data_IF_796110645507
#
_entry.id   IF_796110645507
#
_cell.length_a   1.000
_cell.length_b   1.000
_cell.length_c   1.000
_cell.angle_alpha   90.00
_cell.angle_beta   90.00
_cell.angle_gamma   90.00
#
_symmetry.space_group_name_H-M   'P 1'
#
loop_
_entity.id
_entity.type
_entity.pdbx_description
1 polymer ?
#
# COMPACT_ATOMS: atom_id res chain seq x y z
N UNK A 1 -2.92 -6.87 -13.55
CA UNK A 1 -3.38 -7.55 -12.69
C UNK A 1 -4.82 -6.75 -12.40
N UNK A 2 -4.88 -5.25 -11.78
CA UNK A 2 -6.51 -5.07 -11.47
C UNK A 2 -7.52 -4.87 -12.94
N UNK A 3 -7.30 -4.67 -14.45
CA UNK A 3 -8.30 -4.58 -15.32
C UNK A 3 -8.15 -6.01 -15.65
N UNK A 4 -7.52 -6.89 -15.21
CA UNK A 4 -7.71 -8.26 -15.88
C UNK A 4 -8.33 -8.82 -14.54
N UNK A 5 -8.47 -8.50 -13.50
CA UNK A 5 -8.82 -9.62 -12.55
C UNK A 5 -10.21 -8.85 -12.00
N UNK A 6 -10.58 -7.70 -11.90
CA UNK A 6 -11.26 -6.55 -11.09
C UNK A 6 -12.96 -7.40 -11.16
N UNK A 7 -12.79 -8.06 -11.97
CA UNK A 7 -14.68 -8.39 -12.35
C UNK A 7 -14.59 -9.99 -11.40
N UNK A 8 -13.59 -10.46 -10.24
CA UNK A 8 -13.78 -11.46 -10.17
C UNK A 8 -12.48 -11.60 -8.59
N UNK A 9 -12.21 -10.27 -8.62
CA UNK A 9 -11.36 -10.14 -7.13
C UNK A 9 -11.39 -8.18 -6.75
N UNK A 10 -11.11 -7.95 -5.45
CA UNK A 10 -10.85 -6.62 -5.32
C UNK A 10 -10.04 -6.33 -4.77
N UNK A 11 -9.33 -5.31 -5.46
CA UNK A 11 -8.51 -4.32 -4.89
C UNK A 11 -8.20 -3.10 -4.36
N UNK A 12 -7.39 -3.30 -3.51
CA UNK A 12 -7.52 -2.20 -2.64
C UNK A 12 -5.98 -1.54 -2.35
N UNK A 13 -5.88 -0.48 -2.47
CA UNK A 13 -4.33 0.04 -1.91
C UNK A 13 -4.50 0.55 -0.44
N UNK A 14 -4.11 0.37 0.16
CA UNK A 14 -3.95 0.82 1.94
C UNK A 14 -2.95 1.86 2.16
N UNK A 15 -3.43 2.87 2.35
CA UNK A 15 -2.08 4.12 2.69
C UNK A 15 -1.62 4.06 3.99
N UNK A 16 -0.71 3.85 4.26
CA UNK A 16 -0.47 3.74 5.87
C UNK A 16 0.71 4.74 6.07
N UNK A 17 1.33 4.96 7.40
CA UNK A 17 2.09 5.58 7.53
C UNK A 17 3.65 5.89 6.65
N UNK A 18 4.38 6.84 6.42
CA UNK A 18 5.01 7.23 5.76
C UNK A 18 6.87 6.36 5.78
N UNK A 19 7.35 5.67 5.05
CA UNK A 19 8.59 4.68 5.43
C UNK A 19 9.80 5.76 5.41
N UNK A 20 9.91 6.81 4.86
CA UNK A 20 10.58 7.94 4.45
C UNK A 20 10.23 9.63 4.34
N UNK A 21 9.68 9.62 5.99
CA UNK A 21 9.38 11.08 6.04
C UNK A 21 10.54 12.41 6.20
N UNK A 22 10.21 13.49 5.43
CA UNK A 22 11.20 14.48 5.40
C UNK A 22 11.44 14.87 6.83
N UNK A 23 10.91 14.70 7.90
CA UNK A 23 11.50 15.25 9.29
C UNK A 23 12.35 14.11 10.10
N UNK A 24 12.37 13.21 9.43
CA UNK A 24 13.23 11.78 9.79
C UNK A 24 14.18 11.15 8.73
N UNK A 25 13.92 10.45 7.66
CA UNK A 25 14.61 10.58 6.97
C UNK A 25 14.07 10.56 5.68
N UNK A 26 15.01 11.23 4.84
CA UNK A 26 14.73 11.75 3.55
C UNK A 26 15.44 10.86 2.39
N UNK A 27 14.26 9.99 1.21
CA UNK A 27 15.39 9.08 0.49
C UNK A 27 16.01 10.90 -0.47
N UNK A 28 16.76 10.40 -1.44
CA UNK A 28 17.75 10.92 -2.42
C UNK A 28 16.53 11.07 -3.63
N UNK A 29 15.97 9.86 -3.94
CA UNK A 29 15.06 9.74 -5.20
C UNK A 29 14.15 10.68 -4.60
N UNK A 30 13.34 10.63 -3.55
CA UNK A 30 12.31 11.71 -3.03
C UNK A 30 12.11 12.87 -2.84
N UNK A 31 13.68 13.31 -2.53
CA UNK A 31 13.52 15.08 -3.20
C UNK A 31 13.92 15.14 -5.00
N UNK A 32 14.65 14.15 -5.34
CA UNK A 32 14.13 14.45 -6.66
C UNK A 32 13.03 14.42 -7.55
N UNK A 33 12.33 13.96 -7.22
CA UNK A 33 10.91 13.55 -7.51
C UNK A 33 9.57 14.75 -6.65
N UNK A 34 10.44 15.64 -6.03
CA UNK A 34 9.24 16.58 -5.43
C UNK A 34 8.68 15.76 -4.19
N UNK A 35 8.97 14.57 -3.96
CA UNK A 35 7.93 13.47 -2.99
C UNK A 35 8.49 14.04 -1.36
N UNK A 36 8.36 15.09 -0.90
CA UNK A 36 8.67 15.64 0.56
C UNK A 36 7.37 15.71 1.21
N UNK A 37 7.15 15.02 2.07
CA UNK A 37 5.99 15.10 3.45
C UNK A 37 6.78 14.56 4.61
N UNK A 38 6.57 15.43 5.56
CA UNK A 38 6.57 14.85 6.68
C UNK A 38 5.53 13.67 7.57
N UNK A 39 5.71 13.57 8.24
CA UNK A 39 5.02 12.69 9.13
C UNK A 39 3.39 13.65 9.02
N UNK A 40 2.51 12.83 8.74
CA UNK A 40 0.66 13.17 8.83
C UNK A 40 1.12 12.80 10.42
N UNK A 41 0.27 14.34 11.25
CA UNK A 41 0.00 14.18 12.32
C UNK A 41 -1.30 14.11 12.78
N UNK A 42 -2.74 14.25 11.85
CA UNK A 42 -3.87 14.29 11.77
C UNK A 42 -4.71 13.52 10.41
N UNK A 43 -5.77 12.95 11.00
CA UNK A 43 -6.26 12.21 9.33
C UNK A 43 -6.12 13.02 8.42
N UNK A 44 -6.63 14.70 8.51
CA UNK A 44 -6.84 15.34 7.67
C UNK A 44 -5.57 15.53 6.88
N UNK A 45 -3.87 15.73 7.42
CA UNK A 45 -2.90 15.23 6.77
C UNK A 45 -2.48 14.03 5.86
N UNK A 46 -2.89 13.52 6.39
CA UNK A 46 -2.83 12.21 6.06
C UNK A 46 -3.73 11.70 4.74
N UNK A 47 -4.59 12.36 4.99
CA UNK A 47 -5.45 12.18 3.46
C UNK A 47 -5.16 13.18 2.47
N UNK A 48 -4.53 14.42 2.67
CA UNK A 48 -3.90 14.84 1.81
C UNK A 48 -2.78 14.34 0.97
N UNK A 49 -1.63 13.73 2.27
CA UNK A 49 -0.66 13.28 0.98
C UNK A 49 -0.93 11.60 0.36
N UNK A 50 -1.95 11.05 1.25
CA UNK A 50 -2.67 9.99 0.54
C UNK A 50 -3.30 10.15 -0.69
N UNK A 51 -3.99 11.27 -1.05
CA UNK A 51 -4.61 11.53 -2.14
C UNK A 51 -3.24 12.12 -3.64
N UNK A 52 -2.53 13.07 -2.88
CA UNK A 52 -1.02 13.46 -3.98
C UNK A 52 -0.45 12.19 -3.73
N UNK A 53 -0.23 10.82 -3.17
CA UNK A 53 0.08 9.69 -3.80
C UNK A 53 -1.06 9.12 -4.99
N UNK A 54 -2.00 8.61 -4.38
CA UNK A 54 -3.29 8.01 -5.55
C UNK A 54 -3.02 8.50 -6.91
N UNK A 55 -2.78 9.72 -6.84
CA UNK A 55 -3.33 10.89 -8.34
C UNK A 55 -1.61 10.63 -8.82
N UNK A 56 -0.13 10.83 -8.06
CA UNK A 56 0.94 10.54 -8.96
C UNK A 56 1.20 9.38 -9.15
N UNK A 57 0.47 8.27 -8.56
CA UNK A 57 1.00 6.98 -8.97
C UNK A 57 0.16 6.68 -10.18
N UNK A 58 -1.30 6.99 -10.52
CA UNK A 58 -2.22 6.54 -11.52
C UNK A 58 -3.21 5.55 -10.91
N UNK A 59 -2.76 5.65 -9.38
CA UNK A 59 -3.83 4.41 -8.72
C UNK A 59 -5.05 4.23 -9.22
N UNK A 60 -5.59 3.49 -10.23
CA UNK A 60 -7.12 3.64 -10.66
C UNK A 60 -7.97 2.80 -9.65
N UNK A 61 -7.79 1.97 -8.86
CA UNK A 61 -8.92 1.05 -8.15
C UNK A 61 -8.79 1.77 -6.78
N UNK A 62 -10.46 1.21 -5.77
CA UNK A 62 -10.19 2.07 -4.63
C UNK A 62 -8.60 2.56 -3.60
N UNK A 63 -9.12 3.49 -3.13
CA UNK A 63 -7.70 3.32 -1.88
C UNK A 63 -8.80 4.26 -0.37
N UNK A 64 -7.81 3.08 0.09
CA UNK A 64 -8.52 3.26 1.52
C UNK A 64 -6.89 3.95 2.46
N UNK A 65 -7.21 4.79 3.69
CA UNK A 65 -6.34 5.01 4.24
C UNK A 65 -6.02 5.00 5.69
N UNK A 66 -5.33 4.28 6.81
CA UNK A 66 -5.02 3.86 7.70
C UNK A 66 -5.62 4.67 8.54
N UNK A 67 -5.77 5.23 9.79
CA UNK A 67 -6.28 6.20 10.82
C UNK A 67 -4.74 6.54 11.31
N UNK A 68 -4.87 7.41 11.59
CA UNK A 68 -3.86 7.98 12.01
C UNK A 68 -2.42 7.33 13.32
N UNK A 69 -3.64 6.45 14.10
CA UNK A 69 -2.72 5.48 15.23
C UNK A 69 -2.34 4.17 14.83
N UNK A 70 -2.01 4.23 13.28
CA UNK A 70 -1.57 2.93 12.28
C UNK A 70 -1.89 1.97 12.73
N UNK A 71 -3.41 1.67 12.90
CA UNK A 71 -3.85 0.31 13.65
C UNK A 71 -3.62 -0.95 12.62
N UNK A 72 -4.19 -0.64 10.92
CA UNK A 72 -4.34 -1.67 10.35
C UNK A 72 -2.74 -1.76 9.87
N UNK A 73 -1.75 -0.67 9.93
CA UNK A 73 -0.27 -1.52 9.29
C UNK A 73 0.24 -2.20 10.57
N UNK A 74 -0.32 -1.64 11.63
CA UNK A 74 0.48 -2.49 12.61
C UNK A 74 -0.24 -3.87 13.00
N UNK A 75 -1.51 -4.40 12.83
CA UNK A 75 -2.40 -5.35 12.75
C UNK A 75 -1.54 -6.56 11.64
N UNK A 76 -1.49 -5.84 10.35
CA UNK A 76 -1.25 -6.54 9.07
C UNK A 76 0.64 -6.57 8.85
N UNK A 77 1.30 -6.24 9.94
CA UNK A 77 3.03 -5.55 9.41
C UNK A 77 3.15 -4.81 7.97
N UNK A 78 2.38 -3.51 7.80
CA UNK A 78 2.42 -3.33 6.80
C UNK A 78 3.74 -2.53 6.17
N UNK A 79 3.92 -2.04 7.24
CA UNK A 79 5.74 -1.27 6.46
C UNK A 79 6.70 -2.19 6.52
N UNK A 80 7.34 -1.27 5.34
CA UNK A 80 7.24 -0.16 4.82
C UNK A 80 5.96 0.22 3.68
N UNK A 81 5.66 -1.54 2.49
CA UNK A 81 4.93 -1.41 2.16
C UNK A 81 4.76 -3.06 1.66
N UNK A 82 3.44 -3.30 1.72
CA UNK A 82 3.28 -4.90 1.53
C UNK A 82 2.25 -5.37 0.54
N UNK A 83 2.34 -6.58 -0.32
CA UNK A 83 1.04 -7.16 -1.09
C UNK A 83 0.63 -8.53 0.05
N UNK A 84 -0.85 -7.93 -0.09
CA UNK A 84 -1.74 -9.44 0.98
C UNK A 84 -2.71 -9.69 -0.27
N UNK A 85 -2.72 -11.19 -0.17
CA UNK A 85 -4.19 -11.51 -0.71
C UNK A 85 -4.95 -12.22 0.60
N UNK A 86 -6.34 -12.00 0.51
CA UNK A 86 -6.98 -12.72 2.03
C UNK A 86 -8.39 -13.30 0.59
N UNK A 87 -8.61 -14.22 0.54
CA UNK A 87 -9.64 -15.15 0.21
C UNK A 87 -11.30 -14.99 0.93
N UNK A 88 -11.94 -15.55 -0.02
CA UNK A 88 -13.39 -15.49 0.89
C UNK A 88 -13.91 -15.68 1.91
N UNK A 89 -12.86 -16.71 2.59
CA UNK A 89 -13.43 -16.75 4.19
C UNK A 89 -12.33 -15.93 5.26
N UNK A 90 -11.76 -15.07 4.57
CA UNK A 90 -11.36 -13.99 5.04
C UNK A 90 -9.90 -14.01 5.72
N UNK A 91 -9.37 -15.39 4.99
CA UNK A 91 -7.96 -15.93 5.78
C UNK A 91 -7.12 -15.19 5.10
N UNK A 92 -5.76 -14.30 5.28
CA UNK A 92 -4.64 -14.17 4.46
C UNK A 92 -3.74 -15.42 3.82
N UNK A 93 -4.25 -15.41 2.56
CA UNK A 93 -3.57 -16.49 1.89
C UNK A 93 -2.05 -16.55 1.64
N UNK A 94 -1.82 -15.05 1.18
CA UNK A 94 -0.47 -14.59 0.67
C UNK A 94 -0.12 -13.55 1.81
N UNK A 95 1.34 -12.75 1.78
CA UNK A 95 1.82 -12.04 2.23
C UNK A 95 2.90 -11.75 1.64
N UNK A 96 3.67 -11.04 1.36
CA UNK A 96 4.87 -10.73 0.64
C UNK A 96 6.05 -10.04 1.84
N UNK A 97 7.26 -10.34 1.47
CA UNK A 97 8.23 -9.91 2.04
C UNK A 97 7.85 -8.38 2.25
N UNK A 98 9.00 -7.49 2.98
CA UNK A 98 8.87 -5.98 3.40
C UNK A 98 9.55 -5.48 1.90
N UNK A 99 8.90 -4.44 0.95
CA UNK A 99 9.65 -4.10 0.06
C UNK A 99 10.41 -2.49 0.41
N UNK A 100 11.38 -2.23 -0.78
CA UNK A 100 10.50 -2.19 -1.96
C UNK A 100 11.01 -3.48 -2.70
N UNK A 101 12.36 -4.45 -1.62
CA UNK A 101 12.90 -5.38 -2.07
C UNK A 101 11.91 -6.90 -2.08
N UNK A 102 10.58 -6.65 -1.28
CA UNK A 102 9.83 -7.48 -1.34
C UNK A 102 8.80 -7.21 -2.33
N UNK A 103 8.48 -6.50 -3.36
CA UNK A 103 7.41 -5.70 -3.80
C UNK A 103 7.26 -6.11 -5.08
N UNK A 104 6.59 -7.63 -5.28
CA UNK A 104 6.82 -8.60 -6.59
C UNK A 104 5.50 -9.03 -6.81
N UNK A 105 4.78 -7.78 -8.04
CA UNK A 105 3.79 -8.35 -8.04
C UNK A 105 3.53 -9.54 -9.05
N UNK A 106 3.88 -10.32 -9.39
CA UNK A 106 4.26 -11.34 -9.98
C UNK A 106 4.17 -12.50 -9.19
N UNK A 107 4.45 -12.65 -8.16
CA UNK A 107 4.44 -13.80 -6.92
C UNK A 107 3.07 -13.13 -6.48
N UNK A 108 2.05 -12.21 -6.20
CA UNK A 108 1.17 -12.34 -5.36
C UNK A 108 0.10 -12.37 -6.92
N UNK A 109 0.29 -12.36 -8.01
CA UNK A 109 -0.21 -12.83 -9.05
C UNK A 109 -0.72 -14.38 -9.43
N UNK A 110 0.62 -14.88 -8.96
CA UNK A 110 0.73 -16.07 -8.84
C UNK A 110 0.11 -17.13 -8.09
N UNK A 111 -0.07 -16.47 -6.56
CA UNK A 111 -0.82 -17.01 -5.38
C UNK A 111 -2.11 -16.91 -6.28
N UNK A 112 -2.57 -15.66 -6.36
CA UNK A 112 -3.93 -15.32 -7.08
C UNK A 112 -4.65 -16.59 -7.78
N UNK A 113 -3.54 -17.02 -8.70
CA UNK A 113 -4.09 -17.72 -9.93
C UNK A 113 -4.55 -18.94 -8.70
N UNK A 114 -3.75 -19.20 -8.00
CA UNK A 114 -3.79 -20.78 -7.30
C UNK A 114 -5.02 -20.77 -6.58
N UNK A 115 -5.67 -19.64 -5.77
CA UNK A 115 -6.88 -19.10 -4.68
C UNK A 115 -7.89 -19.09 -5.99
N UNK A 116 -8.16 -18.80 -7.24
CA UNK A 116 -9.26 -18.43 -8.53
C UNK A 116 -9.88 -20.32 -8.66
N UNK A 117 -9.17 -21.07 -8.84
CA UNK A 117 -9.40 -22.19 -8.98
C UNK A 117 -9.70 -23.08 -8.13
#
# INVERSE_FOLDING_TARGET
MFDTYRDRVAFYAVYIQEAHPSDIWQMRSNVREGVVFRNPRTDGERFQVAESCVRTLGIHFPALIDGIDNTVERLYTGWPDRLFLIDRDGRVVYKSAPGPFGFHPANLEAALLTTLD
#
